data_IF_513825212858
#
_entry.id   IF_513825212858
#
_cell.length_a   1.000
_cell.length_b   1.000
_cell.length_c   1.000
_cell.angle_alpha   90.00
_cell.angle_beta   90.00
_cell.angle_gamma   90.00
#
_symmetry.space_group_name_H-M   'P 1'
#
loop_
_entity.id
_entity.type
_entity.pdbx_description
1 polymer ?
#
# COMPACT_ATOMS: atom_id res chain seq x y z
N UNK A 1 -1.06 -21.78 -17.28
CA UNK A 1 -2.50 -21.80 -16.06
C UNK A 1 -1.74 -22.11 -14.78
N UNK A 2 -1.84 -21.40 -13.60
CA UNK A 2 -1.28 -21.54 -12.50
C UNK A 2 -1.52 -23.01 -12.03
N UNK A 3 -2.79 -23.65 -12.49
CA UNK A 3 -3.34 -24.58 -11.80
C UNK A 3 -2.55 -26.19 -12.63
N UNK A 4 -1.77 -25.81 -13.83
CA UNK A 4 -1.45 -27.08 -14.34
C UNK A 4 -0.05 -27.06 -14.21
N UNK A 5 1.02 -25.93 -13.94
CA UNK A 5 2.59 -25.56 -13.92
C UNK A 5 3.08 -24.75 -13.23
N UNK A 6 3.73 -24.97 -12.64
CA UNK A 6 4.44 -24.71 -11.40
C UNK A 6 5.06 -23.41 -12.53
N UNK A 7 5.13 -22.49 -11.53
CA UNK A 7 5.44 -21.24 -11.47
C UNK A 7 7.01 -21.06 -11.03
N UNK A 8 7.83 -20.88 -12.24
CA UNK A 8 9.15 -20.14 -11.64
C UNK A 8 9.57 -18.85 -11.22
N UNK A 9 10.82 -18.59 -9.95
CA UNK A 9 10.90 -17.51 -9.61
C UNK A 9 11.47 -16.58 -10.69
N UNK A 10 11.60 -16.59 -11.57
CA UNK A 10 11.93 -15.61 -12.55
C UNK A 10 10.84 -14.90 -13.59
N UNK A 11 9.73 -15.71 -13.35
CA UNK A 11 8.81 -15.35 -13.68
C UNK A 11 7.96 -14.27 -13.11
N UNK A 12 8.27 -13.74 -11.62
CA UNK A 12 7.79 -13.14 -10.23
C UNK A 12 8.68 -11.67 -10.23
N UNK A 13 9.81 -11.80 -11.25
CA UNK A 13 10.83 -10.97 -10.85
C UNK A 13 10.55 -9.72 -11.15
N UNK A 14 9.35 -9.07 -12.20
CA UNK A 14 8.70 -8.08 -12.83
C UNK A 14 7.58 -7.91 -11.95
N UNK A 15 6.63 -8.54 -11.55
CA UNK A 15 5.31 -8.30 -10.87
C UNK A 15 5.69 -7.77 -9.47
N UNK A 16 4.52 -6.89 -9.34
CA UNK A 16 4.09 -5.40 -8.83
C UNK A 16 3.78 -6.53 -8.04
N UNK A 17 3.73 -5.66 -6.03
CA UNK A 17 2.48 -6.52 -5.06
C UNK A 17 1.56 -6.36 -5.26
N UNK A 18 0.66 -5.80 -6.33
CA UNK A 18 -0.37 -5.88 -6.75
C UNK A 18 -1.25 -7.05 -7.49
N UNK A 19 -0.07 -7.38 -8.24
CA UNK A 19 0.42 -8.57 -9.38
C UNK A 19 0.23 -10.28 -8.90
N UNK A 20 1.64 -9.69 -7.34
CA UNK A 20 1.70 -11.06 -6.73
C UNK A 20 0.44 -11.23 -5.95
N UNK A 21 -0.41 -10.59 -5.35
CA UNK A 21 -1.40 -11.06 -4.58
C UNK A 21 -2.53 -11.03 -5.53
N UNK A 22 -2.85 -10.48 -7.17
CA UNK A 22 -3.79 -11.08 -7.72
C UNK A 22 -3.51 -12.34 -8.11
N UNK A 23 -2.59 -12.74 -8.71
CA UNK A 23 -1.63 -13.97 -9.20
C UNK A 23 -2.03 -15.27 -8.37
N UNK A 24 -1.68 -15.10 -6.61
CA UNK A 24 -2.24 -15.61 -5.55
C UNK A 24 -3.51 -16.38 -5.50
N UNK A 25 -4.37 -15.07 -5.66
CA UNK A 25 -6.20 -15.04 -5.77
C UNK A 25 -6.54 -15.62 -6.98
N UNK A 26 -5.85 -15.29 -7.85
CA UNK A 26 -6.18 -16.43 -9.21
C UNK A 26 -6.85 -17.62 -8.55
N UNK A 27 -5.37 -18.30 -8.05
CA UNK A 27 -5.40 -19.56 -7.82
C UNK A 27 -7.02 -20.26 -7.10
N UNK A 28 -7.23 -19.30 -6.07
CA UNK A 28 -8.45 -19.52 -5.01
C UNK A 28 -9.41 -19.28 -6.05
N UNK A 29 -9.98 -17.72 -6.64
CA UNK A 29 -10.82 -18.02 -7.44
C UNK A 29 -11.30 -18.56 -8.49
N UNK A 30 -10.33 -19.61 -8.82
CA UNK A 30 -10.43 -20.89 -9.94
C UNK A 30 -11.17 -21.90 -9.37
N UNK A 31 -11.02 -21.72 -8.21
CA UNK A 31 -12.00 -22.79 -7.48
C UNK A 31 -13.17 -22.57 -6.66
N UNK A 32 -13.21 -20.78 -7.35
CA UNK A 32 -15.17 -20.76 -6.61
C UNK A 32 -15.24 -19.84 -5.90
N UNK A 33 -13.95 -19.43 -5.03
CA UNK A 33 -13.88 -18.49 -3.98
C UNK A 33 -13.96 -17.47 -3.96
N UNK A 34 -15.33 -16.44 -2.69
CA UNK A 34 -15.90 -15.68 -2.53
C UNK A 34 -15.02 -14.60 -2.05
N UNK A 35 -14.06 -13.50 -2.29
CA UNK A 35 -13.49 -12.51 -1.07
C UNK A 35 -14.13 -11.67 -0.71
N UNK A 36 -14.04 -11.53 0.26
CA UNK A 36 -14.25 -10.40 1.69
C UNK A 36 -13.83 -8.71 1.05
N UNK A 37 -12.60 -8.85 0.38
CA UNK A 37 -11.96 -7.60 -0.30
C UNK A 37 -12.87 -7.35 -1.52
N UNK A 38 -13.28 -5.84 -1.43
CA UNK A 38 -14.42 -5.78 -2.33
C UNK A 38 -13.41 -5.35 -3.64
N UNK A 39 -12.04 -5.03 -3.92
CA UNK A 39 -11.33 -4.91 -4.74
C UNK A 39 -10.88 -6.39 -5.22
N UNK A 40 -10.67 -7.27 -4.88
CA UNK A 40 -10.25 -8.35 -5.23
C UNK A 40 -11.69 -8.72 -5.91
N UNK A 41 -12.98 -8.84 -5.08
CA UNK A 41 -14.27 -9.62 -5.52
C UNK A 41 -14.87 -9.04 -6.81
N UNK A 42 -14.20 -7.42 -7.23
CA UNK A 42 -14.53 -6.56 -8.44
C UNK A 42 -13.98 -7.07 -9.45
N UNK A 43 -12.84 -7.24 -9.11
CA UNK A 43 -11.57 -7.63 -9.88
C UNK A 43 -11.39 -9.27 -11.17
N UNK A 44 -12.24 -10.31 -10.18
CA UNK A 44 -12.36 -11.50 -10.46
C UNK A 44 -13.77 -11.50 -11.17
N UNK A 45 -15.08 -10.75 -10.79
CA UNK A 45 -16.33 -10.41 -11.32
C UNK A 45 -16.33 -10.15 -12.45
N UNK A 46 -15.40 -9.31 -13.32
CA UNK A 46 -15.28 -8.72 -14.36
C UNK A 46 -14.41 -10.48 -15.49
N UNK A 47 -13.68 -11.18 -14.78
CA UNK A 47 -13.41 -12.54 -15.81
C UNK A 47 -14.45 -13.21 -15.70
N UNK A 48 -14.27 -13.71 -16.97
CA UNK A 48 -15.87 -14.39 -17.95
C UNK A 48 -15.50 -16.05 -17.39
N UNK A 49 -14.50 -16.36 -16.68
CA UNK A 49 -13.76 -17.90 -15.86
C UNK A 49 -14.55 -18.04 -14.91
N UNK A 50 -14.51 -16.66 -14.10
CA UNK A 50 -14.95 -16.70 -12.59
C UNK A 50 -16.46 -16.80 -12.27
N UNK A 51 -16.75 -18.09 -11.28
CA UNK A 51 -17.91 -18.20 -10.88
C UNK A 51 -17.69 -18.25 -9.01
N UNK A 52 -17.68 -17.68 -8.25
CA UNK A 52 -17.84 -17.07 -6.88
C UNK A 52 -19.08 -17.33 -6.55
N UNK A 53 -19.09 -19.27 -6.25
CA UNK A 53 -19.69 -20.21 -5.34
C UNK A 53 -19.55 -20.16 -3.84
N UNK A 54 -18.33 -19.77 -3.15
CA UNK A 54 -17.84 -20.57 -2.07
C UNK A 54 -17.50 -18.94 -1.11
N UNK A 55 -18.02 -19.01 0.03
CA UNK A 55 -18.01 -17.67 0.99
C UNK A 55 -16.59 -18.05 0.94
N UNK A 56 -15.55 -16.96 1.56
CA UNK A 56 -13.55 -17.37 2.30
C UNK A 56 -14.28 -17.76 3.20
N UNK A 57 -15.33 -17.50 3.95
CA UNK A 57 -15.32 -18.44 5.75
C UNK A 57 -15.83 -19.80 5.80
N UNK A 58 -16.04 -20.65 4.28
CA UNK A 58 -16.61 -21.52 4.16
C UNK A 58 -15.15 -22.38 2.97
N UNK A 59 -14.40 -21.81 2.42
CA UNK A 59 -13.56 -22.01 1.62
C UNK A 59 -12.48 -23.00 1.99
N UNK A 60 -12.26 -24.04 1.55
CA UNK A 60 -11.26 -25.21 2.01
C UNK A 60 -9.47 -25.53 1.22
N UNK A 61 -8.89 -24.99 1.42
CA UNK A 61 -7.52 -24.94 1.27
C UNK A 61 -7.32 -26.62 0.78
N UNK A 62 -8.27 -27.42 1.43
CA UNK A 62 -7.79 -28.82 0.83
C UNK A 62 -8.12 -28.93 -0.82
N UNK A 63 -9.13 -28.34 -1.43
CA UNK A 63 -9.67 -28.53 -3.07
C UNK A 63 -7.99 -28.22 -4.13
N UNK A 64 -7.14 -27.49 -3.33
CA UNK A 64 -5.93 -27.45 -4.21
C UNK A 64 -5.08 -28.54 -4.45
N UNK A 65 -4.52 -28.88 -5.62
CA UNK A 65 -3.50 -29.59 -5.67
C UNK A 65 -2.35 -29.27 -5.70
N UNK A 66 -1.12 -29.95 -5.92
CA UNK A 66 -0.31 -29.87 -5.39
C UNK A 66 0.70 -28.86 -5.79
N UNK A 67 0.64 -28.55 -6.99
CA UNK A 67 1.32 -27.90 -7.83
C UNK A 67 0.41 -26.37 -7.56
N UNK A 68 -0.29 -25.73 -7.65
CA UNK A 68 -1.38 -25.04 -6.73
C UNK A 68 -0.79 -24.62 -5.95
N UNK A 69 -0.83 -25.51 -4.98
CA UNK A 69 -0.29 -25.38 -3.32
C UNK A 69 1.60 -24.74 -3.09
N UNK A 70 1.85 -25.58 -4.40
CA UNK A 70 3.60 -24.54 -4.32
C UNK A 70 3.43 -23.55 -4.80
N UNK A 71 2.61 -22.94 -6.23
CA UNK A 71 2.25 -21.57 -6.57
C UNK A 71 1.88 -20.58 -6.03
N UNK A 72 1.14 -20.83 -4.95
CA UNK A 72 0.55 -20.06 -3.76
C UNK A 72 1.81 -19.99 -2.37
N UNK A 73 2.51 -20.93 -2.18
CA UNK A 73 3.48 -20.61 -1.47
C UNK A 73 4.36 -19.49 -2.08
N UNK A 74 5.19 -20.53 -3.26
CA UNK A 74 5.82 -19.10 -3.98
C UNK A 74 5.44 -17.91 -4.43
N UNK A 75 4.04 -17.46 -4.76
CA UNK A 75 3.74 -16.08 -4.24
C UNK A 75 3.54 -15.55 -3.03
N UNK A 76 3.82 -16.27 -1.96
CA UNK A 76 3.22 -15.55 -1.16
C UNK A 76 4.92 -15.48 -0.61
N UNK A 77 5.98 -16.21 -1.03
CA UNK A 77 7.08 -15.78 -0.53
C UNK A 77 8.13 -14.40 -1.55
N UNK A 78 7.08 -14.69 -2.82
CA UNK A 78 7.42 -13.34 -3.49
C UNK A 78 7.19 -11.96 -3.64
N UNK A 79 5.90 -12.49 -2.44
CA UNK A 79 5.30 -10.75 -2.09
C UNK A 79 5.94 -10.27 -0.66
N UNK A 80 6.44 -11.91 0.62
CA UNK A 80 7.18 -11.23 1.18
C UNK A 80 8.70 -10.34 1.14
N UNK A 81 9.21 -11.18 -0.26
CA UNK A 81 10.43 -10.70 -0.98
C UNK A 81 10.00 -9.13 -1.57
N UNK A 82 9.18 -9.04 -2.37
CA UNK A 82 8.84 -7.46 -2.97
C UNK A 82 8.80 -6.53 -1.57
N UNK A 83 7.54 -6.69 -0.20
CA UNK A 83 7.27 -5.94 0.91
C UNK A 83 8.89 -5.85 1.63
N UNK A 84 9.85 -6.68 1.55
CA UNK A 84 11.44 -6.59 2.51
C UNK A 84 12.26 -5.73 1.35
N UNK A 85 12.14 -5.27 0.05
CA UNK A 85 12.71 -4.71 -1.07
C UNK A 85 11.96 -3.25 -0.80
N UNK A 86 10.76 -3.43 -0.94
CA UNK A 86 9.55 -2.08 -1.10
C UNK A 86 8.94 -1.64 0.24
N UNK A 87 9.80 -1.23 1.41
CA UNK A 87 9.23 -1.24 2.78
C UNK A 87 7.68 0.02 2.89
N UNK A 88 7.96 0.59 1.75
CA UNK A 88 7.29 1.77 1.98
C UNK A 88 4.94 1.42 1.23
N UNK A 89 4.30 1.83 1.69
CA UNK A 89 4.16 3.20 2.55
C UNK A 89 4.40 3.13 4.16
N UNK A 90 5.64 3.93 4.72
CA UNK A 90 5.46 3.97 6.14
C UNK A 90 5.32 5.29 6.45
N UNK A 91 5.02 4.08 8.03
CA UNK A 91 3.56 5.98 8.60
C UNK A 91 4.56 5.99 10.17
N UNK A 92 4.47 7.58 10.24
CA UNK A 92 4.97 8.26 10.96
C UNK A 92 4.22 9.33 11.81
N UNK A 93 4.24 9.33 13.15
CA UNK A 93 3.43 10.20 13.86
C UNK A 93 4.57 12.10 13.64
N UNK A 94 3.18 12.76 13.92
CA UNK A 94 3.87 14.14 14.17
C UNK A 94 4.33 14.25 15.41
N UNK A 95 5.65 15.31 14.89
CA UNK A 95 6.80 15.68 15.89
C UNK A 95 7.72 14.82 15.82
N UNK A 96 7.33 13.35 15.28
CA UNK A 96 8.40 12.48 15.45
C UNK A 96 9.55 13.07 13.95
N UNK A 97 10.41 12.85 15.08
CA UNK A 97 11.73 12.86 13.83
C UNK A 97 12.41 11.54 12.82
N UNK A 98 12.33 11.44 11.89
CA UNK A 98 12.60 9.95 11.14
C UNK A 98 13.69 10.49 9.96
N UNK A 99 14.44 9.45 9.73
CA UNK A 99 15.46 9.14 8.35
C UNK A 99 14.96 8.28 7.69
N UNK A 100 14.87 8.95 6.33
CA UNK A 100 14.46 7.91 5.02
C UNK A 100 15.51 8.08 4.02
N UNK A 101 15.92 7.65 3.09
CA UNK A 101 16.94 7.76 1.83
C UNK A 101 15.74 8.76 1.25
N UNK A 102 15.60 9.59 0.76
CA UNK A 102 14.49 9.97 0.07
C UNK A 102 14.98 10.34 -1.70
N UNK A 103 16.56 10.24 -1.93
CA UNK A 103 16.75 10.28 -3.34
C UNK A 103 17.05 9.17 -4.17
N UNK A 104 17.17 8.36 -3.25
CA UNK A 104 17.47 7.05 -3.27
C UNK A 104 19.43 6.96 -3.54
N UNK A 105 20.30 7.99 -2.92
CA UNK A 105 21.53 8.28 -3.08
C UNK A 105 22.19 7.49 -1.95
N UNK A 106 21.56 7.05 -0.96
CA UNK A 106 22.03 6.60 0.35
C UNK A 106 22.76 7.22 1.28
N UNK A 107 22.39 8.24 1.08
CA UNK A 107 22.09 9.42 2.77
C UNK A 107 20.57 9.58 3.01
N UNK A 108 20.70 9.66 4.64
CA UNK A 108 19.58 9.54 4.76
C UNK A 108 19.21 11.32 5.30
N UNK A 109 17.75 11.66 4.57
CA UNK A 109 17.63 12.84 4.73
C UNK A 109 16.47 12.70 6.75
N UNK A 110 16.80 13.92 7.07
CA UNK A 110 16.20 13.99 8.50
C UNK A 110 14.65 14.88 8.23
N UNK A 111 13.58 14.04 8.62
CA UNK A 111 12.36 14.77 8.21
C UNK A 111 11.48 14.91 9.41
N UNK A 112 10.87 15.84 9.67
CA UNK A 112 10.11 16.04 11.02
C UNK A 112 8.60 16.72 10.19
N UNK A 113 7.38 16.33 10.55
CA UNK A 113 6.20 16.73 10.08
C UNK A 113 5.60 17.78 11.38
N UNK A 114 5.08 18.54 11.98
CA UNK A 114 4.64 19.47 13.00
C UNK A 114 3.02 19.89 11.96
N UNK A 115 2.43 20.03 13.26
CA UNK A 115 1.08 20.87 13.18
C UNK A 115 1.27 21.77 14.91
N UNK A 116 1.20 22.80 14.66
CA UNK A 116 1.24 24.31 15.33
C UNK A 116 -0.49 24.53 15.28
N UNK A 117 -0.86 24.90 16.81
CA UNK A 117 -2.65 25.18 16.65
C UNK A 117 -1.89 26.75 16.41
N UNK A 118 -2.84 27.91 16.09
CA UNK A 118 -3.46 28.82 15.92
C UNK A 118 -4.62 29.66 16.49
N UNK A 119 -4.32 30.39 16.92
CA UNK A 119 -5.73 31.73 17.45
C UNK A 119 -6.68 31.14 16.42
N UNK A 120 -7.69 31.40 16.42
CA UNK A 120 -9.07 31.04 16.16
C UNK A 120 -9.39 29.59 15.52
N UNK A 121 -8.92 28.34 16.35
CA UNK A 121 -9.26 27.40 15.44
C UNK A 121 -8.38 27.01 14.45
N UNK A 122 -7.41 27.88 14.26
CA UNK A 122 -6.35 27.29 12.60
C UNK A 122 -5.26 26.71 12.81
N UNK A 123 -4.58 26.07 11.87
CA UNK A 123 -3.67 25.14 12.51
C UNK A 123 -2.42 25.68 11.28
N UNK A 124 -0.90 25.69 11.51
CA UNK A 124 0.00 25.57 10.44
C UNK A 124 0.60 24.41 10.51
N UNK A 125 0.79 23.70 9.89
CA UNK A 125 1.60 22.42 9.07
C UNK A 125 2.64 22.67 8.18
N UNK A 126 4.11 22.28 9.02
CA UNK A 126 5.52 22.88 8.63
C UNK A 126 5.67 21.20 8.27
N UNK A 127 6.69 20.74 7.29
CA UNK A 127 7.47 19.98 6.91
C UNK A 127 8.73 20.48 7.15
N UNK A 128 9.55 19.81 7.99
CA UNK A 128 10.89 20.12 8.06
C UNK A 128 11.82 19.20 7.54
N UNK A 129 12.63 19.28 6.11
CA UNK A 129 13.50 17.94 5.97
C UNK A 129 15.22 18.88 5.76
N UNK A 130 16.20 18.43 6.08
CA UNK A 130 17.37 17.91 7.14
C UNK A 130 17.47 19.78 7.24
N UNK A 131 16.73 20.82 8.38
CA UNK A 131 16.39 21.59 9.15
C UNK A 131 15.89 22.56 8.27
N UNK A 132 15.73 22.81 6.83
CA UNK A 132 14.90 23.51 6.25
C UNK A 132 13.12 23.18 6.53
N UNK A 133 12.46 24.62 6.68
CA UNK A 133 10.85 23.80 7.40
C UNK A 133 10.45 24.43 6.01
N UNK A 134 9.34 24.28 5.64
CA UNK A 134 8.70 24.48 4.30
C UNK A 134 6.72 24.40 4.85
N UNK A 135 5.86 25.50 5.10
CA UNK A 135 4.42 25.50 5.11
C UNK A 135 4.10 24.50 3.85
N UNK A 136 3.60 23.16 4.68
CA UNK A 136 2.51 22.53 3.75
C UNK A 136 1.01 22.55 3.59
N UNK A 137 0.36 23.29 4.45
CA UNK A 137 -1.00 23.49 4.43
C UNK A 137 -1.12 24.92 5.74
N UNK A 138 -2.46 25.21 5.23
CA UNK A 138 -3.06 25.95 6.00
C UNK A 138 -4.61 25.39 6.42
N UNK A 139 -5.05 25.18 7.40
CA UNK A 139 -6.29 24.13 7.80
C UNK A 139 -6.80 25.60 8.88
N UNK A 140 -7.51 26.22 7.69
CA UNK A 140 -8.74 26.94 8.58
C UNK A 140 -10.33 26.06 9.22
N UNK A 141 -10.35 26.57 10.17
CA UNK A 141 -11.57 26.47 11.11
C UNK A 141 -11.46 25.31 11.79
N UNK A 142 -12.69 24.43 12.12
CA UNK A 142 -12.48 23.52 13.18
C UNK A 142 -12.24 22.00 13.16
N UNK A 143 -12.01 22.18 12.25
CA UNK A 143 -11.00 20.79 11.54
C UNK A 143 -9.56 20.87 12.20
N UNK A 144 -8.95 19.70 12.87
CA UNK A 144 -7.32 19.40 12.97
C UNK A 144 -7.39 18.97 11.69
N UNK A 145 -5.89 19.27 11.25
CA UNK A 145 -5.31 18.82 10.34
C UNK A 145 -5.32 17.39 10.51
N UNK A 146 -5.75 16.79 9.88
CA UNK A 146 -5.45 14.98 9.70
C UNK A 146 -4.34 14.92 10.98
N UNK A 147 -4.88 13.65 11.23
CA UNK A 147 -4.58 12.96 12.25
C UNK A 147 -2.99 13.10 12.30
N UNK A 148 -2.58 12.60 13.41
CA UNK A 148 -1.25 13.18 14.14
C UNK A 148 -0.01 11.69 13.06
N UNK A 149 -0.14 12.06 12.11
CA UNK A 149 0.88 10.74 11.33
C UNK A 149 0.79 11.91 9.60
N UNK A 150 2.35 11.26 9.48
CA UNK A 150 2.19 11.91 7.94
C UNK A 150 3.01 10.08 7.36
N UNK A 151 3.07 10.15 5.96
CA UNK A 151 3.70 8.92 5.52
C UNK A 151 4.62 8.79 4.58
N UNK A 152 5.86 8.21 4.51
CA UNK A 152 6.34 8.04 3.42
C UNK A 152 6.48 7.22 2.68
N UNK A 153 6.27 7.04 1.40
CA UNK A 153 6.04 6.39 0.12
C UNK A 153 6.45 6.44 -1.17
N UNK A 154 6.17 5.40 -1.84
CA UNK A 154 6.95 5.31 -3.47
C UNK A 154 5.68 5.40 -4.04
N UNK A 155 5.43 6.33 -5.04
CA UNK A 155 3.94 5.96 -5.57
C UNK A 155 4.54 6.24 -7.32
N UNK A 156 5.79 6.68 -7.24
CA UNK A 156 6.67 5.96 -8.71
C UNK A 156 7.13 5.14 -8.66
N UNK A 157 6.69 3.70 -9.82
CA UNK A 157 7.58 3.21 -9.95
C UNK A 157 8.94 3.47 -11.14
N UNK A 158 8.78 5.20 -11.32
CA UNK A 158 10.18 4.73 -12.45
C UNK A 158 11.15 5.57 -12.41
N UNK A 159 11.15 6.14 -10.54
CA UNK A 159 12.42 7.30 -10.50
C UNK A 159 12.78 6.10 -8.37
N UNK A 160 14.06 6.53 -8.37
CA UNK A 160 14.25 6.35 -7.40
C UNK A 160 13.97 7.00 -5.75
N UNK A 161 13.17 7.87 -6.41
CA UNK A 161 12.90 8.83 -4.74
C UNK A 161 11.66 8.53 -3.85
N UNK A 162 11.40 8.74 -2.97
CA UNK A 162 10.36 8.83 -1.82
C UNK A 162 9.46 9.88 -2.15
N UNK A 163 8.22 9.83 -1.82
CA UNK A 163 7.38 11.30 -1.51
C UNK A 163 6.88 11.20 -0.24
N UNK A 164 6.62 12.36 0.27
CA UNK A 164 6.29 12.59 1.92
C UNK A 164 4.73 13.15 2.07
N UNK A 165 3.49 11.73 2.07
CA UNK A 165 2.24 12.05 1.81
C UNK A 165 1.51 12.24 3.14
N UNK A 166 1.06 13.59 3.52
CA UNK A 166 0.28 13.97 4.24
C UNK A 166 -1.27 14.09 3.82
N UNK A 167 -2.39 13.35 5.06
CA UNK A 167 -3.38 13.32 4.30
C UNK A 167 -4.15 14.72 5.30
N UNK A 168 -4.66 15.57 4.01
CA UNK A 168 -5.09 16.53 4.33
C UNK A 168 -7.08 16.59 4.47
N UNK A 169 -8.05 16.79 5.48
CA UNK A 169 -9.29 16.40 5.41
C UNK A 169 -9.96 17.93 5.20
N UNK A 170 -9.91 18.12 3.91
CA UNK A 170 -10.74 19.39 3.59
C UNK A 170 -12.27 19.49 4.33
N UNK A 171 -12.66 20.83 4.34
CA UNK A 171 -14.25 21.39 5.36
C UNK A 171 -15.11 20.36 4.35
N UNK A 172 -15.51 19.42 3.40
CA UNK A 172 -16.13 18.92 2.76
C UNK A 172 -15.53 17.38 3.00
N UNK A 173 -16.34 16.31 3.27
CA UNK A 173 -15.88 14.83 3.73
C UNK A 173 -15.59 14.50 1.97
N UNK A 174 -14.85 15.32 1.09
CA UNK A 174 -14.08 14.94 -0.04
C UNK A 174 -13.08 14.75 -0.01
N UNK A 175 -12.63 13.38 0.09
CA UNK A 175 -10.99 13.17 -0.59
C UNK A 175 -10.79 14.01 -0.92
N UNK A 176 -9.53 14.94 -1.07
CA UNK A 176 -9.00 15.61 -2.67
C UNK A 176 -7.39 14.91 -2.48
N UNK A 177 -8.11 14.06 -3.60
CA UNK A 177 -6.57 13.57 -4.05
C UNK A 177 -5.94 14.36 -4.57
#
# INVERSE_FOLDING_TARGET
SSSICLLQQEMLYNMSDNDLWIAKNEIYARHGRKFGNDYLQRYFNQCSWYQGTISAKKFDDAVLNEIEKKNVELLSEAKKEYARKHPYPKKYQVGEIVREDLDGTGTYNEIRYQVNELPDWNYECLLTIDGETYAVGEVAGIWTPCEDRFYVTDISEYDETLEIAILDYGPSDDLVT
#
